data_IF_093686366897
#
_entry.id   IF_093686366897
#
_cell.length_a   1.000
_cell.length_b   1.000
_cell.length_c   1.000
_cell.angle_alpha   90.00
_cell.angle_beta   90.00
_cell.angle_gamma   90.00
#
_symmetry.space_group_name_H-M   'P 1'
#
loop_
_entity.id
_entity.type
_entity.pdbx_description
1 polymer ?
#
# COMPACT_ATOMS: atom_id res chain seq x y z
N UNK A 1 4.02 9.27 -15.92
CA UNK A 1 3.84 9.24 -14.52
C UNK A 1 2.82 9.37 -13.56
N UNK A 2 2.91 11.03 -13.15
CA UNK A 2 1.22 11.21 -12.24
C UNK A 2 0.10 11.16 -13.12
N UNK A 3 0.16 11.24 -13.94
CA UNK A 3 -1.36 11.13 -14.82
C UNK A 3 -1.88 9.67 -14.43
N UNK A 4 -1.20 8.31 -14.65
CA UNK A 4 -1.72 7.17 -14.31
C UNK A 4 -2.08 6.94 -12.87
N UNK A 5 -1.04 7.37 -12.27
CA UNK A 5 -1.38 7.13 -10.22
C UNK A 5 -2.55 8.13 -9.83
N UNK A 6 -2.36 9.45 -10.43
CA UNK A 6 -4.16 10.02 -10.33
C UNK A 6 -4.88 9.72 -10.88
N UNK A 7 -4.91 8.97 -11.86
CA UNK A 7 -6.01 8.11 -12.60
C UNK A 7 -6.38 6.57 -11.64
N UNK A 8 -5.36 5.81 -11.24
CA UNK A 8 -5.59 4.85 -10.17
C UNK A 8 -6.48 5.44 -9.27
N UNK A 9 -5.98 6.75 -8.15
CA UNK A 9 -6.90 7.26 -7.13
C UNK A 9 -7.91 7.43 -7.59
N UNK A 10 -8.22 8.22 -8.72
CA UNK A 10 -9.57 8.46 -8.86
C UNK A 10 -10.54 7.26 -9.38
N UNK A 11 -10.08 6.58 -9.91
CA UNK A 11 -10.61 5.03 -10.23
C UNK A 11 -10.94 3.88 -8.68
N UNK A 12 -9.90 4.63 -8.14
CA UNK A 12 -10.06 3.57 -6.75
C UNK A 12 -10.73 4.18 -5.45
N UNK A 13 -11.45 5.89 -5.39
CA UNK A 13 -11.68 6.11 -4.45
C UNK A 13 -12.66 5.86 -3.74
N UNK A 14 -13.76 5.56 -3.99
CA UNK A 14 -14.75 4.95 -3.37
C UNK A 14 -14.79 3.68 -2.89
N UNK A 15 -13.92 2.96 -3.18
CA UNK A 15 -13.48 1.70 -2.67
C UNK A 15 -12.32 2.45 -1.40
N UNK A 16 -11.66 2.77 -1.50
CA UNK A 16 -10.40 3.22 -0.20
C UNK A 16 -10.99 4.75 0.64
N UNK A 17 -12.42 5.08 0.50
CA UNK A 17 -13.32 5.92 1.51
C UNK A 17 -14.62 4.59 2.01
N UNK A 18 -14.75 3.82 1.46
CA UNK A 18 -15.20 2.33 1.98
C UNK A 18 -14.21 1.80 2.81
N UNK A 19 -12.88 1.40 2.78
CA UNK A 19 -12.27 0.61 3.70
C UNK A 19 -11.84 1.43 4.83
N UNK A 20 -11.64 3.36 4.23
CA UNK A 20 -11.35 4.11 5.96
C UNK A 20 -12.40 3.89 6.85
N UNK A 21 -13.63 4.00 6.21
CA UNK A 21 -15.48 3.84 7.31
C UNK A 21 -14.74 2.68 7.80
N UNK A 22 -14.55 1.23 7.50
CA UNK A 22 -14.12 0.07 7.93
C UNK A 22 -13.27 -0.19 9.23
N UNK A 23 -12.33 0.89 8.57
CA UNK A 23 -10.84 0.82 9.32
C UNK A 23 -11.00 1.52 10.51
N UNK A 24 -12.05 3.05 10.27
CA UNK A 24 -12.22 3.85 11.53
C UNK A 24 -13.21 3.14 12.44
N UNK A 25 -14.17 2.19 12.27
CA UNK A 25 -14.92 1.09 12.68
C UNK A 25 -14.30 0.37 13.61
N UNK A 26 -13.05 -0.32 12.97
CA UNK A 26 -12.70 -1.69 13.15
C UNK A 26 -11.62 -1.23 14.65
N UNK A 27 -10.52 -0.18 14.14
CA UNK A 27 -9.57 0.28 14.73
C UNK A 27 -9.46 1.85 14.85
N UNK A 28 -10.13 2.17 15.85
CA UNK A 28 -10.43 3.92 15.42
C UNK A 28 -9.47 4.75 16.14
N UNK A 29 -8.64 4.25 16.83
CA UNK A 29 -7.12 4.89 17.64
C UNK A 29 -6.28 4.64 16.35
N UNK A 30 -5.75 3.45 15.60
CA UNK A 30 -4.95 4.10 14.56
C UNK A 30 -5.53 4.85 13.60
N UNK A 31 -7.42 4.96 13.32
CA UNK A 31 -7.66 5.57 12.55
C UNK A 31 -7.17 7.27 12.43
N UNK A 32 -7.19 7.51 13.67
CA UNK A 32 -6.97 8.81 14.21
C UNK A 32 -5.42 9.35 14.34
N UNK A 33 -4.89 8.09 14.40
CA UNK A 33 -3.21 8.50 14.01
C UNK A 33 -2.80 8.74 13.00
N UNK A 34 -3.34 7.87 11.90
CA UNK A 34 -2.81 7.73 10.58
C UNK A 34 -3.49 8.46 9.66
N UNK A 35 -4.95 8.97 9.98
CA UNK A 35 -5.04 10.01 9.50
C UNK A 35 -4.32 11.53 9.34
N UNK A 36 -3.65 12.12 10.68
CA UNK A 36 -2.74 12.60 10.30
C UNK A 36 -1.40 12.47 9.69
N UNK A 37 -1.00 11.24 9.62
CA UNK A 37 0.04 11.10 9.02
C UNK A 37 0.15 11.38 7.12
N UNK A 38 -1.65 10.49 7.07
CA UNK A 38 -1.97 10.77 6.03
C UNK A 38 -2.14 12.11 5.21
N UNK A 39 -2.36 13.01 6.09
CA UNK A 39 -2.71 14.27 5.89
C UNK A 39 -1.66 15.55 5.77
N UNK A 40 -0.32 14.88 6.45
CA UNK A 40 0.99 15.66 5.96
C UNK A 40 1.52 14.68 4.73
N UNK A 41 0.77 13.58 4.72
CA UNK A 41 2.29 12.78 3.83
C UNK A 41 1.47 12.56 2.16
N UNK A 42 -0.29 12.83 1.99
CA UNK A 42 -0.74 12.99 0.57
C UNK A 42 -0.10 13.31 -0.48
N UNK A 43 -0.01 12.51 -1.50
CA UNK A 43 0.68 12.89 -2.83
C UNK A 43 -0.56 13.61 -3.41
N UNK A 44 -1.93 13.34 -3.90
CA UNK A 44 -2.91 14.38 -4.53
C UNK A 44 -3.93 14.40 -3.92
N UNK A 45 -4.47 15.32 -3.79
CA UNK A 45 -6.37 15.83 -2.82
C UNK A 45 -7.41 14.53 -3.99
N UNK A 46 -6.61 13.66 -5.04
CA UNK A 46 -7.67 12.86 -5.43
C UNK A 46 -7.90 11.51 -4.32
N UNK A 47 -6.67 11.41 -3.95
CA UNK A 47 -6.28 10.19 -3.14
C UNK A 47 -7.23 10.86 -1.95
N UNK A 48 -8.24 9.35 -1.58
CA UNK A 48 -8.60 9.44 -0.24
C UNK A 48 -8.18 8.50 0.93
N UNK A 49 -7.77 8.89 2.36
CA UNK A 49 -6.56 8.81 3.36
C UNK A 49 -7.86 7.62 4.04
N UNK A 50 -7.25 6.82 5.13
CA UNK A 50 -6.02 7.45 5.44
C UNK A 50 -4.59 6.45 4.67
N UNK A 51 -4.81 5.78 4.35
CA UNK A 51 -3.62 4.91 3.28
C UNK A 51 -2.59 5.32 2.83
N UNK A 52 -1.56 4.93 3.76
CA UNK A 52 -0.19 5.81 3.01
C UNK A 52 0.13 4.83 1.76
N UNK A 53 -0.22 3.44 2.14
CA UNK A 53 0.90 2.75 0.84
C UNK A 53 -0.37 2.00 0.30
N UNK A 54 -0.14 1.64 -1.12
CA UNK A 54 -1.35 0.57 -1.81
C UNK A 54 -0.24 -0.29 -2.51
N UNK A 55 -0.81 -0.94 -2.59
CA UNK A 55 -0.43 -2.03 -3.60
C UNK A 55 -1.21 -3.38 -4.21
N UNK A 56 -1.42 -3.67 -5.86
CA UNK A 56 -1.76 -4.30 -6.80
C UNK A 56 -1.05 -5.66 -7.02
N UNK A 57 -1.67 -6.47 -6.34
CA UNK A 57 -1.03 -8.03 -6.57
C UNK A 57 -1.69 -8.55 -7.83
N UNK A 58 -1.16 -8.72 -8.84
CA UNK A 58 -1.76 -9.11 -10.05
C UNK A 58 -1.18 -10.61 -10.90
N UNK A 59 -2.29 -11.57 -10.41
CA UNK A 59 -2.12 -13.03 -10.73
C UNK A 59 -1.16 -13.55 -9.87
N UNK A 60 -0.65 -13.19 -9.18
CA UNK A 60 0.73 -13.70 -8.24
C UNK A 60 0.39 -14.59 -6.96
N UNK A 61 1.31 -15.80 -7.25
CA UNK A 61 0.45 -16.35 -5.57
C UNK A 61 1.87 -15.76 -4.60
N UNK A 62 1.08 -15.85 -3.73
CA UNK A 62 1.01 -14.90 -2.16
C UNK A 62 1.57 -16.27 -1.18
N UNK A 63 2.91 -16.62 -0.84
CA UNK A 63 3.56 -17.25 -0.38
C UNK A 63 3.61 -16.89 1.27
N UNK A 64 3.84 -17.55 2.50
CA UNK A 64 3.45 -17.59 3.41
C UNK A 64 4.16 -16.34 4.27
N UNK A 65 3.94 -14.71 4.65
CA UNK A 65 4.91 -13.92 5.27
C UNK A 65 4.41 -13.36 6.04
N UNK A 66 5.31 -12.30 6.59
CA UNK A 66 4.78 -11.01 7.36
C UNK A 66 5.07 -10.16 7.01
N UNK A 67 4.43 -9.12 6.69
CA UNK A 67 4.61 -7.70 6.21
C UNK A 67 5.73 -6.86 7.41
N UNK A 68 6.74 -7.49 7.88
CA UNK A 68 7.21 -6.89 8.53
C UNK A 68 7.73 -5.71 8.86
N UNK A 69 7.86 -4.51 7.53
CA UNK A 69 8.07 -3.05 7.48
C UNK A 69 6.68 -2.45 7.48
N UNK A 70 5.81 -3.12 7.35
CA UNK A 70 4.43 -2.10 7.75
C UNK A 70 4.16 -1.75 9.60
N UNK A 71 3.50 -0.64 9.84
CA UNK A 71 2.86 -0.54 10.82
C UNK A 71 1.24 -0.38 11.20
N UNK A 72 0.87 -1.24 12.08
CA UNK A 72 -0.38 -1.36 12.01
C UNK A 72 -0.97 -1.92 11.64
N UNK A 73 -2.43 -2.24 10.97
CA UNK A 73 -3.56 -2.98 10.35
C UNK A 73 -3.55 -2.66 8.83
N UNK A 74 -3.42 -3.57 8.19
CA UNK A 74 -3.44 -3.30 6.94
C UNK A 74 -4.73 -4.01 6.21
N UNK A 75 -5.44 -3.50 5.25
CA UNK A 75 -6.61 -3.97 4.71
C UNK A 75 -6.30 -4.91 3.57
N UNK A 76 -6.49 -5.80 3.31
CA UNK A 76 -6.66 -6.69 1.58
C UNK A 76 -8.01 -7.03 1.44
N UNK A 77 -8.63 -6.88 0.03
CA UNK A 77 -9.56 -7.80 -0.56
C UNK A 77 -9.04 -8.03 -2.12
N UNK A 78 -10.09 -9.37 -2.86
CA UNK A 78 -9.92 -9.11 -4.03
C UNK A 78 -10.76 -8.30 -4.92
N UNK A 79 -10.23 -7.48 -5.91
CA UNK A 79 -10.92 -7.49 -7.14
C UNK A 79 -11.18 -8.29 -8.37
N UNK A 80 -12.01 -7.31 -8.78
CA UNK A 80 -12.02 -8.38 -10.44
C UNK A 80 -13.70 -9.26 -10.28
N UNK A 81 -13.88 -10.01 -11.06
CA UNK A 81 -14.60 -11.10 -11.24
C UNK A 81 -15.12 -12.50 -10.86
N UNK A 82 -13.64 -12.69 -10.02
CA UNK A 82 -13.55 -13.71 -9.39
C UNK A 82 -13.53 -15.03 -10.03
N UNK A 83 -12.68 -14.81 -11.48
CA UNK A 83 -12.42 -15.90 -12.37
C UNK A 83 -11.20 -16.93 -11.97
N UNK A 84 -11.74 -17.74 -10.52
CA UNK A 84 -10.28 -18.18 -10.07
C UNK A 84 -11.01 -19.26 -8.99
N UNK A 85 -10.73 -20.23 -8.63
CA UNK A 85 -10.40 -21.17 -7.63
C UNK A 85 -9.51 -20.92 -6.69
N UNK A 86 -10.17 -21.51 -5.63
CA UNK A 86 -9.03 -21.82 -4.39
C UNK A 86 -8.33 -20.43 -3.91
N UNK A 87 -7.56 -19.66 -3.48
CA UNK A 87 -7.48 -18.54 -3.03
C UNK A 87 -7.76 -17.76 -1.51
N UNK A 88 -8.01 -18.96 -0.90
CA UNK A 88 -8.38 -18.79 0.85
C UNK A 88 -7.46 -18.18 1.44
N UNK A 89 -7.50 -16.77 2.37
CA UNK A 89 -6.81 -16.49 2.93
C UNK A 89 -6.44 -17.22 4.00
N UNK A 90 -5.33 -17.63 4.60
CA UNK A 90 -5.00 -18.95 5.85
C UNK A 90 -4.13 -17.60 6.61
N UNK A 91 -4.09 -17.46 8.03
CA UNK A 91 -3.85 -17.09 9.38
C UNK A 91 -3.41 -18.10 9.99
N UNK A 92 -1.86 -18.21 9.85
CA UNK A 92 -1.44 -20.31 10.67
C UNK A 92 -1.46 -19.57 12.19
N UNK A 93 -1.13 -18.71 12.16
CA UNK A 93 -0.79 -18.20 14.48
C UNK A 93 -2.39 -18.48 14.49
N UNK A 94 -3.40 -18.18 14.14
CA UNK A 94 -5.13 -18.08 14.64
C UNK A 94 -5.70 -19.39 14.29
N UNK A 95 -4.87 -20.22 13.65
CA UNK A 95 -5.52 -21.38 12.84
C UNK A 95 -6.73 -20.95 12.72
N UNK A 96 -6.70 -20.29 11.84
CA UNK A 96 -8.22 -19.80 10.57
C UNK A 96 -7.81 -19.87 9.37
N UNK A 97 -8.96 -20.59 8.00
CA UNK A 97 -9.07 -19.74 6.75
C UNK A 97 -10.10 -19.41 6.30
N UNK A 98 -10.01 -18.57 5.81
CA UNK A 98 -11.26 -17.72 5.26
C UNK A 98 -11.51 -17.60 3.87
N UNK A 99 -12.76 -17.16 3.72
CA UNK A 99 -13.05 -17.30 2.47
C UNK A 99 -12.57 -16.42 1.54
N UNK A 100 -11.91 -16.20 0.68
CA UNK A 100 -11.42 -14.87 0.21
C UNK A 100 -12.01 -14.49 -1.21
N UNK A 101 -12.99 -14.28 -1.44
CA UNK A 101 -13.55 -13.91 -2.69
C UNK A 101 -14.17 -12.08 -2.78
N UNK A 102 -14.34 -12.04 -4.37
CA UNK A 102 -14.88 -10.22 -4.47
C UNK A 102 -15.60 -10.37 -3.69
N UNK A 103 -15.58 -8.78 -3.60
CA UNK A 103 -16.50 -8.66 -1.94
C UNK A 103 -16.20 -8.68 -0.70
N UNK A 104 -15.92 -9.67 -0.32
CA UNK A 104 -14.86 -9.92 0.72
C UNK A 104 -13.60 -8.88 1.32
N UNK A 105 -13.05 -8.45 2.45
CA UNK A 105 -12.30 -7.30 2.77
C UNK A 105 -12.18 -8.11 4.48
N UNK A 106 -10.79 -8.07 4.90
CA UNK A 106 -10.51 -8.20 5.37
C UNK A 106 -9.34 -7.03 6.09
N UNK A 107 -9.57 -6.60 7.42
CA UNK A 107 -8.28 -5.76 7.97
C UNK A 107 -7.89 -6.39 9.29
N UNK A 108 -6.25 -6.83 9.37
CA UNK A 108 -5.98 -7.44 9.90
C UNK A 108 -4.40 -6.42 10.69
N UNK A 109 -3.65 -7.19 11.62
CA UNK A 109 -2.28 -6.91 11.55
C UNK A 109 -1.16 -7.54 11.39
N UNK A 110 -0.95 -7.21 9.98
CA UNK A 110 -0.68 -7.52 8.62
C UNK A 110 1.14 -8.04 8.94
N UNK A 111 2.00 -6.77 9.68
CA UNK A 111 3.00 -7.27 10.41
C UNK A 111 3.23 -7.90 11.47
N UNK A 112 2.15 -8.89 12.21
CA UNK A 112 2.48 -10.13 13.38
C UNK A 112 1.61 -10.54 13.05
N UNK A 113 0.93 -11.11 12.07
CA UNK A 113 0.18 -12.20 12.04
C UNK A 113 0.98 -12.44 10.54
N UNK A 114 1.45 -13.81 10.67
CA UNK A 114 1.80 -14.96 9.23
C UNK A 114 0.27 -14.79 8.71
N UNK A 115 0.77 -14.39 7.09
CA UNK A 115 -0.56 -15.12 6.27
C UNK A 115 -0.05 -15.01 4.81
N UNK A 116 -0.92 -15.90 4.53
CA UNK A 116 -0.64 -16.30 3.03
C UNK A 116 -2.11 -16.47 2.14
N UNK A 117 -2.15 -16.57 0.68
CA UNK A 117 -3.43 -16.57 -0.04
C UNK A 117 -2.97 -18.18 -0.31
N UNK A 118 -3.77 -18.89 -0.09
CA UNK A 118 -3.62 -20.68 -0.61
C UNK A 118 -3.91 -20.73 -1.78
N UNK A 119 -3.20 -21.76 -2.41
CA UNK A 119 -3.25 -21.67 -3.91
C UNK A 119 -4.79 -21.73 -4.71
N UNK A 120 -4.10 -21.05 -6.03
CA UNK A 120 -5.75 -20.45 -6.71
C UNK A 120 -5.10 -21.50 -7.84
N UNK A 121 -6.48 -21.05 -8.59
CA UNK A 121 -5.75 -21.92 -10.49
C UNK A 121 -7.43 -20.48 -11.06
N UNK A 122 -6.97 -19.80 -12.13
CA UNK A 122 -7.27 -19.13 -12.91
C UNK A 122 -8.79 -20.12 -13.99
N UNK A 123 -10.25 -19.20 -14.02
CA UNK A 123 -10.97 -19.96 -15.09
C UNK A 123 -11.38 -19.45 -15.64
N UNK A 124 -11.66 -20.08 -17.02
CA UNK A 124 -12.32 -19.87 -17.90
C UNK A 124 -11.39 -19.35 -19.11
N UNK A 125 -11.65 -18.54 -19.95
CA UNK A 125 -10.64 -18.30 -21.27
C UNK A 125 -9.88 -16.50 -20.65
N UNK A 126 -9.75 -16.45 -22.05
CA UNK A 126 -9.36 -14.91 -21.92
C UNK A 126 -10.77 -14.02 -22.04
N UNK A 127 -10.81 -12.74 -21.70
CA UNK A 127 -11.95 -11.71 -21.63
C UNK A 127 -11.48 -10.82 -23.16
N UNK A 128 -12.67 -10.48 -23.58
CA UNK A 128 -13.19 -9.65 -24.75
C UNK A 128 -11.56 -8.54 -25.44
N UNK A 129 -10.86 -8.42 -23.85
CA UNK A 129 -9.46 -7.26 -24.18
C UNK A 129 -8.48 -8.39 -24.29
N UNK A 130 -8.57 -9.78 -23.80
CA UNK A 130 -7.71 -10.67 -24.19
C UNK A 130 -6.78 -11.05 -22.74
N UNK A 131 -7.56 -10.40 -21.73
CA UNK A 131 -7.24 -10.49 -20.41
C UNK A 131 -7.16 -11.93 -19.82
N UNK A 132 -6.03 -12.62 -19.35
CA UNK A 132 -6.01 -14.23 -19.10
C UNK A 132 -7.13 -14.05 -17.73
N UNK A 133 -7.97 -14.85 -17.19
CA UNK A 133 -8.73 -15.14 -16.01
C UNK A 133 -7.59 -15.28 -14.62
N UNK A 134 -7.85 -14.79 -13.53
CA UNK A 134 -6.80 -14.83 -12.19
C UNK A 134 -7.59 -13.91 -11.25
N UNK A 135 -6.83 -14.20 -10.07
CA UNK A 135 -6.95 -13.30 -9.06
C UNK A 135 -6.12 -11.75 -9.09
N UNK A 136 -6.97 -10.73 -8.57
CA UNK A 136 -6.25 -9.36 -8.17
C UNK A 136 -6.40 -8.97 -7.41
N UNK A 137 -5.55 -8.82 -6.44
CA UNK A 137 -5.70 -8.15 -4.86
C UNK A 137 -5.63 -7.13 -4.60
N UNK A 138 -5.59 -6.26 -4.17
CA UNK A 138 -5.64 -4.98 -3.79
C UNK A 138 -4.57 -4.63 -1.78
N UNK A 139 -3.64 -4.35 -1.85
CA UNK A 139 -3.35 -4.10 -0.08
C UNK A 139 -3.64 -2.68 0.15
N UNK A 140 -3.95 -1.98 1.26
CA UNK A 140 -3.94 -1.20 1.86
C UNK A 140 -3.08 -1.40 2.90
N UNK A 141 -2.07 -0.10 3.65
CA UNK A 141 -0.93 -0.44 4.28
C UNK A 141 -0.80 0.77 4.65
N UNK A 142 0.39 0.83 5.61
CA UNK A 142 1.38 1.57 6.36
C UNK A 142 2.34 1.29 6.44
N UNK A 143 3.11 1.91 5.80
CA UNK A 143 4.82 1.46 5.99
C UNK A 143 5.56 2.22 6.84
N UNK A 144 6.19 1.75 7.94
CA UNK A 144 6.84 2.15 9.25
C UNK A 144 7.68 2.85 8.98
N UNK A 145 8.50 3.43 7.81
CA UNK A 145 10.08 4.33 7.80
C UNK A 145 8.87 5.57 7.00
N UNK A 146 7.83 5.44 6.44
CA UNK A 146 6.57 6.66 5.85
C UNK A 146 6.21 7.16 7.07
N UNK A 147 5.53 6.39 7.96
CA UNK A 147 5.04 6.63 8.94
C UNK A 147 5.67 7.68 10.30
N UNK A 148 7.11 7.35 10.03
CA UNK A 148 7.91 7.77 11.39
C UNK A 148 8.14 9.18 10.81
N UNK A 149 8.77 9.42 9.35
CA UNK A 149 8.96 10.71 8.32
C UNK A 149 7.38 11.67 8.60
N UNK A 150 6.82 11.42 8.61
CA UNK A 150 5.08 11.88 8.03
C UNK A 150 4.68 12.37 10.15
N UNK A 151 5.28 11.84 11.03
CA UNK A 151 5.00 12.00 12.45
C UNK A 151 5.07 13.53 12.90
N UNK A 152 3.91 14.07 13.36
CA UNK A 152 4.10 15.71 13.75
C UNK A 152 4.70 16.38 12.32
N UNK A 153 4.26 15.91 11.02
CA UNK A 153 4.29 16.83 10.11
C UNK A 153 3.45 17.70 10.05
N UNK A 154 3.11 19.18 9.30
CA UNK A 154 1.71 19.87 9.12
C UNK A 154 1.72 18.94 8.11
N UNK A 155 -0.12 19.32 7.79
CA UNK A 155 -1.35 19.12 6.84
C UNK A 155 -0.24 19.73 5.55
N UNK A 156 -0.58 18.73 4.09
CA UNK A 156 0.09 18.62 2.66
C UNK A 156 1.64 19.40 2.98
N UNK A 157 2.30 18.74 4.14
CA UNK A 157 4.19 18.63 4.31
C UNK A 157 4.46 18.17 2.84
N UNK A 158 3.97 16.88 2.50
CA UNK A 158 4.58 16.37 1.39
C UNK A 158 4.14 17.04 0.05
N UNK A 159 3.18 17.55 -0.37
CA UNK A 159 3.22 17.99 -1.47
C UNK A 159 3.68 19.66 -1.41
N UNK A 160 3.97 20.23 0.03
CA UNK A 160 4.68 21.58 -0.42
C UNK A 160 6.38 21.31 -0.92
N UNK A 161 6.83 20.06 0.30
CA UNK A 161 8.31 19.93 0.16
C UNK A 161 9.00 19.09 -0.83
N UNK A 162 7.90 18.33 -1.71
CA UNK A 162 8.57 17.34 -2.27
C UNK A 162 8.96 16.65 -1.20
N UNK A 163 8.69 15.80 -0.62
CA UNK A 163 8.43 14.73 0.97
C UNK A 163 9.94 15.45 1.39
N UNK A 164 9.91 16.38 1.44
CA UNK A 164 11.38 16.88 2.33
C UNK A 164 12.92 17.28 1.54
N UNK A 165 12.38 17.11 -0.34
CA UNK A 165 13.30 17.02 -1.01
C UNK A 165 13.47 19.21 -1.04
N UNK A 166 12.47 20.01 -0.80
CA UNK A 166 12.54 21.36 -1.30
C UNK A 166 12.70 22.10 0.40
N UNK A 167 12.92 21.60 1.44
CA UNK A 167 12.75 22.06 3.03
C UNK A 167 14.49 22.84 3.23
N UNK A 168 14.02 24.06 3.27
CA UNK A 168 15.24 24.74 3.33
C UNK A 168 16.00 24.52 5.09
N UNK A 169 15.05 23.90 5.63
CA UNK A 169 15.60 23.46 7.35
C UNK A 169 15.99 21.81 7.04
N UNK A 170 16.45 21.34 5.60
CA UNK A 170 15.84 20.32 5.91
C UNK A 170 17.30 19.77 7.14
N UNK A 171 16.89 18.69 8.07
CA UNK A 171 17.72 17.72 9.07
C UNK A 171 18.51 17.27 8.01
N UNK A 172 20.07 17.41 8.44
CA UNK A 172 20.85 16.63 7.49
C UNK A 172 20.59 14.96 7.72
N UNK A 173 20.40 14.69 8.71
CA UNK A 173 20.35 13.31 8.75
C UNK A 173 19.29 12.19 8.10
N UNK A 174 17.83 12.90 7.73
CA UNK A 174 17.37 12.51 6.43
C UNK A 174 18.30 11.98 5.05
N UNK A 175 19.49 12.65 4.94
CA UNK A 175 20.55 12.07 3.87
C UNK A 175 20.89 10.72 4.25
N UNK A 176 20.19 10.07 5.12
CA UNK A 176 21.19 8.94 5.84
C UNK A 176 20.48 8.06 6.50
N UNK A 177 18.87 8.12 6.33
CA UNK A 177 17.71 7.21 5.35
C UNK A 177 18.51 6.33 4.75
N UNK A 178 18.69 5.12 4.55
CA UNK A 178 19.54 4.50 3.48
C UNK A 178 18.25 4.16 2.47
N UNK A 179 17.91 4.98 1.93
CA UNK A 179 17.46 5.29 0.12
C UNK A 179 18.11 4.30 -0.30
N UNK A 180 17.15 2.72 -0.42
CA UNK A 180 18.07 2.22 -1.63
C UNK A 180 18.88 2.28 -2.30
N UNK A 181 19.75 1.72 -2.97
CA UNK A 181 21.06 2.30 -3.58
C UNK A 181 20.69 3.18 -5.10
N UNK A 182 19.72 2.03 -6.02
CA UNK A 182 19.27 2.18 -7.14
C UNK A 182 18.50 3.76 -6.77
N UNK A 183 17.74 3.96 -5.92
CA UNK A 183 17.01 5.34 -5.29
C UNK A 183 18.51 6.47 -5.16
N UNK A 184 18.96 6.35 -4.51
CA UNK A 184 20.20 7.40 -4.29
C UNK A 184 20.69 7.94 -5.36
N UNK A 185 21.20 6.47 -6.77
CA UNK A 185 21.44 6.95 -7.86
C UNK A 185 20.85 7.28 -9.06
N UNK A 186 19.19 7.12 -8.36
CA UNK A 186 18.35 7.62 -8.89
C UNK A 186 18.37 9.59 -9.22
N UNK A 187 17.96 9.58 -7.58
CA UNK A 187 18.23 11.11 -7.32
C UNK A 187 19.55 11.70 -7.76
N UNK A 188 20.64 11.12 -7.72
CA UNK A 188 22.16 11.92 -8.21
C UNK A 188 22.05 12.10 -9.61
N UNK A 189 21.10 11.28 -10.38
CA UNK A 189 21.57 11.34 -11.66
C UNK A 189 20.50 12.62 -12.54
N UNK A 190 19.38 12.45 -11.77
CA UNK A 190 18.25 14.07 -11.65
C UNK A 190 19.28 14.93 -11.75
N UNK A 191 20.22 14.72 -10.82
CA UNK A 191 20.88 16.30 -9.74
C UNK A 191 22.38 16.67 -10.91
N UNK A 192 22.48 15.55 -11.95
CA UNK A 192 23.81 15.62 -12.19
C UNK A 192 25.50 15.29 -11.59
N UNK A 193 24.83 14.89 -10.60
CA UNK A 193 26.26 13.95 -9.56
C UNK A 193 26.05 12.80 -9.80
N UNK A 194 27.34 12.12 -9.48
CA UNK A 194 28.08 10.63 -10.04
C UNK A 194 27.11 10.04 -9.10
N UNK A 195 27.03 8.92 -9.69
CA UNK A 195 26.19 7.26 -8.82
C UNK A 195 27.58 7.13 -8.31
N UNK A 196 26.90 6.35 -6.93
CA UNK A 196 27.19 5.12 -6.25
C UNK A 196 27.87 3.99 -6.67
N UNK A 197 28.80 4.35 -6.45
CA UNK A 197 29.28 2.12 -6.17
C UNK A 197 28.39 1.29 -6.27
N UNK A 198 27.94 0.23 -7.11
CA UNK A 198 26.83 -1.08 -7.27
C UNK A 198 27.73 -1.73 -5.84
#
# INVERSE_FOLDING_TARGET
RATAVSHYYSETRDIAIYLASLFKASFPAYYEKYSKAFEAGQWTEADPGPWIGRAVVFKLQVECHVDGLDNGPSAIFCAGEGRFSGGECLLPDLNIKLSYRPGHVFIFMAAHLYHQIMPWKPLGSRDEHQMAPGRVGHVFFFPENSLAILDGKPEKWNQRTGGGLKDSNRDPTYTKLDLPLGTQNYLRSLSGQPLLPV
#
